data_IF_912634175496
#
_entry.id   IF_912634175496
#
_cell.length_a   1.000
_cell.length_b   1.000
_cell.length_c   1.000
_cell.angle_alpha   90.00
_cell.angle_beta   90.00
_cell.angle_gamma   90.00
#
_symmetry.space_group_name_H-M   'P 1'
#
loop_
_entity.id
_entity.type
_entity.pdbx_description
1 polymer ?
#
# COMPACT_ATOMS: atom_id res chain seq x y z
N UNK A 1 23.34 -21.75 -1.21
CA UNK A 1 22.74 -20.48 -0.55
C UNK A 1 21.00 -20.73 -0.53
N UNK A 2 20.36 -21.43 0.61
CA UNK A 2 18.77 -21.30 0.39
C UNK A 2 18.95 -19.84 0.72
N UNK A 3 18.27 -19.89 0.04
CA UNK A 3 17.65 -18.27 -0.57
C UNK A 3 15.91 -18.42 0.63
N UNK A 4 16.74 -16.86 1.49
CA UNK A 4 15.43 -16.91 2.78
C UNK A 4 14.30 -15.97 2.13
N UNK A 5 13.02 -16.39 2.68
CA UNK A 5 11.48 -16.69 2.10
C UNK A 5 11.22 -15.61 3.12
N UNK A 6 10.79 -14.01 2.45
CA UNK A 6 10.14 -13.01 3.08
C UNK A 6 9.06 -12.72 3.30
N UNK A 7 8.18 -12.28 4.26
CA UNK A 7 6.69 -11.91 3.97
C UNK A 7 6.52 -10.55 4.55
N UNK A 8 5.59 -10.39 5.34
CA UNK A 8 4.81 -9.34 6.49
C UNK A 8 4.30 -10.06 7.48
N UNK A 9 4.38 -9.88 8.44
CA UNK A 9 3.89 -10.39 9.78
C UNK A 9 3.47 -9.06 10.18
N UNK A 10 1.45 -8.81 10.48
CA UNK A 10 0.66 -8.51 10.93
C UNK A 10 0.83 -8.76 11.90
N UNK A 11 1.19 -7.79 13.15
CA UNK A 11 0.71 -8.34 14.68
C UNK A 11 -0.59 -8.20 14.88
N UNK A 12 -1.44 -8.96 15.55
CA UNK A 12 -2.79 -8.40 16.04
C UNK A 12 -3.61 -9.26 15.40
N UNK A 13 -3.01 -9.55 13.73
CA UNK A 13 -4.10 -10.41 13.21
C UNK A 13 -3.92 -11.67 13.34
N UNK A 14 -1.97 -11.75 13.37
CA UNK A 14 -1.45 -13.00 13.47
C UNK A 14 -1.33 -13.49 11.99
N UNK A 15 -1.35 -12.42 10.81
CA UNK A 15 -1.24 -12.77 9.56
C UNK A 15 -0.01 -12.16 8.85
N UNK A 16 0.18 -13.36 8.07
CA UNK A 16 1.48 -13.64 6.87
C UNK A 16 1.28 -13.28 5.95
N UNK A 17 1.98 -12.36 4.83
CA UNK A 17 1.72 -11.99 3.60
C UNK A 17 2.98 -12.01 2.91
N UNK A 18 3.19 -12.77 1.92
CA UNK A 18 4.39 -13.36 1.48
C UNK A 18 5.02 -12.09 0.05
N UNK A 19 6.08 -12.08 0.33
CA UNK A 19 6.90 -11.40 -0.40
C UNK A 19 7.52 -11.59 -1.43
N UNK A 20 8.37 -10.76 -2.28
CA UNK A 20 9.30 -11.47 -3.30
C UNK A 20 10.95 -10.87 -2.36
N UNK A 21 11.19 -10.35 -2.00
CA UNK A 21 12.23 -9.63 -1.14
C UNK A 21 12.18 -9.20 0.19
N UNK A 22 13.49 -9.08 1.15
CA UNK A 22 13.21 -8.46 2.14
C UNK A 22 13.40 -6.84 1.75
N UNK A 23 13.97 -6.42 1.05
CA UNK A 23 13.13 -4.58 1.07
C UNK A 23 11.79 -4.55 0.36
N UNK A 24 11.33 -5.64 -0.36
CA UNK A 24 9.59 -5.61 -0.26
C UNK A 24 9.03 -5.81 0.44
N UNK A 25 9.16 -6.51 1.79
CA UNK A 25 8.33 -6.66 3.27
C UNK A 25 8.65 -5.48 3.87
N UNK A 26 9.99 -4.89 4.06
CA UNK A 26 10.18 -4.03 4.83
C UNK A 26 9.63 -2.42 4.34
N UNK A 27 9.21 -2.17 2.71
CA UNK A 27 8.72 -1.20 2.11
C UNK A 27 6.86 -1.48 2.51
N UNK A 28 6.60 -2.66 2.69
CA UNK A 28 5.08 -2.84 2.90
C UNK A 28 4.83 -2.46 4.21
N UNK A 29 5.68 -3.39 5.11
CA UNK A 29 5.67 -3.21 6.61
C UNK A 29 5.48 -1.63 6.98
N UNK A 30 6.37 -1.10 6.63
CA UNK A 30 6.47 0.56 6.74
C UNK A 30 5.21 1.16 6.35
N UNK A 31 4.66 1.16 5.28
CA UNK A 31 4.16 1.28 4.78
C UNK A 31 2.35 1.53 5.57
N UNK A 32 2.38 -0.05 5.95
CA UNK A 32 0.86 -0.58 6.82
C UNK A 32 1.79 0.65 7.99
N UNK A 33 2.11 0.32 9.06
CA UNK A 33 2.50 1.23 9.85
C UNK A 33 2.45 2.32 9.89
N UNK A 34 2.57 3.56 9.24
CA UNK A 34 2.90 4.43 8.58
C UNK A 34 1.04 4.86 8.71
N UNK A 35 0.45 4.39 8.24
CA UNK A 35 -1.24 4.27 7.89
C UNK A 35 -2.18 4.06 9.26
N UNK A 36 -1.60 3.13 9.52
CA UNK A 36 -1.87 3.15 11.24
C UNK A 36 -2.01 3.94 12.14
N UNK A 37 -0.54 4.56 12.14
CA UNK A 37 -0.27 5.46 13.02
C UNK A 37 -1.41 7.09 12.09
N UNK A 38 -1.05 7.07 10.87
CA UNK A 38 -2.44 8.25 10.50
C UNK A 38 -3.04 8.20 10.76
N UNK A 39 -4.20 6.75 10.71
CA UNK A 39 -5.35 6.90 10.69
C UNK A 39 -5.57 7.11 12.38
N UNK A 40 -4.54 6.41 13.58
CA UNK A 40 -5.18 6.89 14.67
C UNK A 40 -5.33 8.06 15.37
N UNK A 41 -3.85 8.88 14.51
CA UNK A 41 -3.92 10.28 14.74
C UNK A 41 -5.06 11.01 14.39
N UNK A 42 -5.95 10.61 13.11
CA UNK A 42 -7.16 11.35 12.68
C UNK A 42 -8.25 10.92 13.69
N UNK A 43 -8.27 10.29 14.19
CA UNK A 43 -9.09 9.50 15.20
C UNK A 43 -9.97 8.37 14.49
N UNK A 44 -9.36 7.53 13.24
CA UNK A 44 -10.18 6.12 12.56
C UNK A 44 -9.80 5.11 13.83
N UNK A 45 -10.62 3.89 14.22
CA UNK A 45 -10.57 2.96 14.86
C UNK A 45 -10.14 1.89 13.44
N UNK A 46 -8.57 1.85 13.40
CA UNK A 46 -7.90 0.91 12.81
C UNK A 46 -7.84 -0.33 13.99
N UNK A 47 -8.66 -0.92 13.77
CA UNK A 47 -8.95 -2.60 14.73
C UNK A 47 -7.85 -3.62 14.33
N UNK A 48 -7.92 -4.68 14.96
CA UNK A 48 -6.80 -5.58 15.08
C UNK A 48 -5.42 -5.90 14.24
N UNK A 49 -4.90 -4.37 13.68
CA UNK A 49 -3.72 -4.45 13.44
C UNK A 49 -2.66 -3.68 14.47
N UNK A 50 -1.89 -4.15 15.52
CA UNK A 50 -1.19 -3.37 16.13
C UNK A 50 0.45 -3.02 15.64
N UNK A 51 0.54 -4.34 14.81
CA UNK A 51 2.19 -3.29 14.18
C UNK A 51 2.32 -4.86 12.85
N UNK A 52 3.29 -3.76 11.49
CA UNK A 52 3.74 -4.79 10.56
C UNK A 52 4.71 -4.61 10.68
N UNK A 53 5.63 -6.06 10.33
CA UNK A 53 7.27 -6.18 10.17
C UNK A 53 7.45 -7.09 9.54
N UNK A 54 8.92 -7.12 8.91
CA UNK A 54 9.42 -7.86 7.58
C UNK A 54 10.31 -8.67 9.05
N UNK A 55 9.88 -10.09 8.26
CA UNK A 55 10.17 -11.35 9.08
C UNK A 55 10.33 -12.62 7.68
N UNK A 56 11.07 -13.88 8.20
CA UNK A 56 11.03 -14.64 7.31
C UNK A 56 9.85 -15.54 7.22
N UNK A 57 9.82 -15.82 5.92
CA UNK A 57 8.29 -16.91 5.85
C UNK A 57 8.94 -17.94 6.77
N UNK A 58 7.43 -18.20 7.59
CA UNK A 58 7.48 -19.36 8.77
C UNK A 58 7.41 -20.89 8.34
N UNK A 59 6.51 -20.82 6.94
CA UNK A 59 5.71 -21.87 5.89
C UNK A 59 6.80 -22.50 5.01
N UNK A 60 6.31 -23.65 4.52
CA UNK A 60 6.91 -23.95 3.16
C UNK A 60 7.42 -22.96 2.30
N UNK A 61 8.24 -23.63 1.55
CA UNK A 61 8.28 -23.07 0.17
C UNK A 61 7.65 -23.14 -0.86
N UNK A 62 6.55 -24.24 -0.43
CA UNK A 62 5.75 -24.29 -1.77
C UNK A 62 4.12 -23.41 -1.34
N UNK A 63 4.14 -23.46 0.30
CA UNK A 63 2.86 -22.27 0.31
C UNK A 63 3.49 -20.93 0.21
N UNK A 64 4.87 -20.24 -0.02
CA UNK A 64 5.37 -19.29 -0.06
C UNK A 64 4.86 -18.68 -1.34
N UNK A 65 5.22 -19.89 -2.67
CA UNK A 65 4.79 -19.49 -3.62
C UNK A 65 3.46 -19.06 -4.05
N UNK A 66 2.54 -20.15 -3.60
CA UNK A 66 1.34 -19.89 -3.71
C UNK A 66 0.56 -18.31 -2.96
N UNK A 67 0.89 -18.24 -1.82
CA UNK A 67 0.56 -17.26 -1.19
C UNK A 67 1.42 -15.75 -2.27
N UNK A 68 2.34 -15.34 -2.65
CA UNK A 68 3.26 -14.68 -3.25
C UNK A 68 1.86 -14.43 -4.68
N UNK A 69 1.28 -15.46 -4.96
CA UNK A 69 0.31 -15.32 -6.47
C UNK A 69 -0.69 -14.79 -5.27
N UNK A 70 -1.59 -15.18 -4.37
CA UNK A 70 -3.03 -14.51 -4.08
C UNK A 70 -2.80 -13.62 -3.31
N UNK A 71 -1.73 -13.24 -2.33
CA UNK A 71 -1.67 -12.00 -1.59
C UNK A 71 -1.18 -10.79 -2.31
N UNK A 72 -0.48 -11.15 -3.37
CA UNK A 72 0.01 -9.82 -4.20
C UNK A 72 -1.14 -9.21 -4.43
N UNK A 73 -2.30 -9.67 -5.05
CA UNK A 73 -4.45 -9.16 -5.43
C UNK A 73 -4.78 -8.50 -3.86
N UNK A 74 -4.41 -8.88 -2.77
CA UNK A 74 -4.79 -8.74 -1.50
C UNK A 74 -4.54 -7.51 -1.37
N UNK A 75 -3.32 -7.51 -0.79
CA UNK A 75 -1.92 -6.37 -0.90
C UNK A 75 -2.61 -5.10 -1.95
N UNK A 76 -2.95 -5.15 -2.96
CA UNK A 76 -3.27 -4.14 -3.95
C UNK A 76 -4.67 -3.51 -3.51
N UNK A 77 -5.44 -3.99 -2.44
CA UNK A 77 -6.93 -3.68 -2.24
C UNK A 77 -7.00 -3.24 -1.22
N UNK A 78 -5.42 -3.45 -0.27
CA UNK A 78 -5.20 -2.84 0.92
C UNK A 78 -5.72 -1.54 0.69
N UNK A 79 -6.15 -0.73 1.91
CA UNK A 79 -6.52 0.52 1.86
C UNK A 79 -5.06 2.20 2.23
N UNK A 80 -4.78 1.07 2.74
CA UNK A 80 -2.82 2.02 2.69
C UNK A 80 -2.63 2.01 1.27
N UNK A 81 -2.38 1.43 0.37
CA UNK A 81 -2.14 0.98 -1.08
C UNK A 81 -3.45 2.55 -1.46
N UNK A 82 -4.68 2.42 -1.30
CA UNK A 82 -5.89 3.61 -2.26
C UNK A 82 -4.89 4.72 -2.07
N UNK A 83 -5.00 4.91 -0.62
CA UNK A 83 -4.62 6.17 -0.11
C UNK A 83 -3.36 7.03 -0.63
N UNK A 84 -2.25 5.73 -1.20
CA UNK A 84 -1.35 6.44 -2.14
C UNK A 84 -1.34 6.85 -3.41
N UNK A 85 -2.18 6.18 -4.13
CA UNK A 85 -2.56 6.58 -5.31
C UNK A 85 -3.42 7.60 -5.55
N UNK A 86 -4.37 8.15 -4.09
CA UNK A 86 -4.93 9.68 -4.04
C UNK A 86 -4.20 10.35 -3.90
N UNK A 87 -3.04 10.43 -2.94
CA UNK A 87 -1.61 10.88 -2.18
C UNK A 87 -1.01 11.38 -3.81
N UNK A 88 -1.20 10.56 -4.69
CA UNK A 88 -0.22 11.23 -5.53
C UNK A 88 -1.30 11.53 -6.93
N UNK A 89 -2.20 11.91 -6.51
CA UNK A 89 -3.33 12.91 -7.55
C UNK A 89 -3.89 14.06 -6.81
N UNK A 90 -2.86 14.67 -5.60
CA UNK A 90 -2.98 16.16 -5.50
C UNK A 90 -1.78 16.80 -5.66
N UNK A 91 -1.37 18.22 -6.02
CA UNK A 91 -2.03 19.29 -6.65
C UNK A 91 -2.14 19.33 -8.15
N UNK A 92 -1.65 18.60 -8.88
CA UNK A 92 -1.41 18.80 -10.36
C UNK A 92 -2.66 18.49 -10.98
N UNK A 93 -3.32 17.95 -10.46
CA UNK A 93 -4.86 17.67 -11.38
C UNK A 93 -5.64 18.73 -11.06
N UNK A 94 -5.03 19.74 -9.82
CA UNK A 94 -6.10 20.80 -9.99
C UNK A 94 -5.76 21.99 -10.70
N UNK A 95 -4.28 22.13 -10.66
CA UNK A 95 -3.67 22.80 -11.35
C UNK A 95 -3.80 22.42 -13.16
N UNK A 96 -4.07 21.49 -13.60
CA UNK A 96 -4.59 20.66 -14.94
C UNK A 96 -5.70 21.41 -15.00
N UNK A 97 -6.94 21.31 -14.32
CA UNK A 97 -8.72 21.30 -14.37
C UNK A 97 -8.76 23.07 -14.65
N UNK A 98 -7.73 24.34 -14.01
CA UNK A 98 -7.51 25.42 -14.12
C UNK A 98 -6.47 25.79 -15.29
N UNK A 99 -6.01 25.01 -16.23
CA UNK A 99 -5.25 25.14 -17.66
C UNK A 99 -6.45 24.60 -18.93
N UNK A 100 -7.49 24.04 -18.40
CA UNK A 100 -7.98 23.88 -20.08
C UNK A 100 -9.21 24.58 -19.13
N UNK A 101 -9.53 25.28 -18.54
CA UNK A 101 -10.60 26.12 -18.72
C UNK A 101 -10.01 27.55 -19.41
N UNK A 102 -8.83 27.83 -19.20
CA UNK A 102 -8.13 29.04 -19.88
C UNK A 102 -8.10 28.49 -21.66
N UNK A 103 -7.98 27.64 -22.15
CA UNK A 103 -8.10 27.09 -23.20
C UNK A 103 -9.39 26.89 -24.42
N UNK A 104 -10.82 27.04 -23.54
CA UNK A 104 -11.58 26.88 -24.33
C UNK A 104 -12.26 28.31 -24.15
N UNK A 105 -12.12 29.40 -23.99
CA UNK A 105 -12.36 30.52 -23.55
C UNK A 105 -11.90 31.97 -25.27
N UNK A 106 -11.63 30.98 -26.01
CA UNK A 106 -11.28 32.10 -27.46
C UNK A 106 -12.22 31.77 -28.22
N UNK A 107 -13.49 31.68 -28.57
CA UNK A 107 -14.42 31.41 -29.28
C UNK A 107 -15.65 32.75 -29.00
N UNK A 108 -14.91 33.79 -28.72
CA UNK A 108 -16.10 35.03 -28.99
C UNK A 108 -15.49 35.89 -29.93
N UNK A 109 -16.05 35.87 -31.12
CA UNK A 109 -17.38 36.33 -31.55
C UNK A 109 -16.88 37.96 -32.50
N UNK A 110 -17.12 37.54 -33.97
CA UNK A 110 -17.52 38.24 -34.53
C UNK A 110 -17.70 38.00 -36.68
#
# INVERSE_FOLDING_TARGET
MSEQLWCVHIEGLDDFVATTSWEAAEREASAINAYVDSAKAHGQAVTGIVRASATVWPFTPAGHARSLETDWDDLQRMPHRQVQVHRREGPLSALLRRLKALVSGTRQGD
#
